data_IF_937335878773
#
_entry.id   IF_937335878773
#
_cell.length_a   1.000
_cell.length_b   1.000
_cell.length_c   1.000
_cell.angle_alpha   90.00
_cell.angle_beta   90.00
_cell.angle_gamma   90.00
#
_symmetry.space_group_name_H-M   'P 1'
#
loop_
_entity.id
_entity.type
_entity.pdbx_description
1 polymer ?
#
# COMPACT_ATOMS: atom_id res chain seq x y z
N UNK A 1 4.00 -17.46 -5.95
CA UNK A 1 2.78 -17.74 -5.93
C UNK A 1 2.54 -16.85 -4.32
N UNK A 2 3.17 -17.24 -3.59
CA UNK A 2 2.95 -17.04 -2.01
C UNK A 2 3.27 -15.12 -1.83
N UNK A 3 3.79 -14.44 -2.51
CA UNK A 3 4.93 -13.19 -2.57
C UNK A 3 3.92 -12.10 -3.38
N UNK A 4 2.97 -12.59 -4.71
CA UNK A 4 1.72 -12.32 -5.77
C UNK A 4 0.47 -12.34 -5.00
N UNK A 5 0.34 -12.82 -4.15
CA UNK A 5 -0.96 -12.93 -3.17
C UNK A 5 -0.58 -11.77 -2.07
N UNK A 6 0.52 -11.96 -1.31
CA UNK A 6 0.42 -11.03 -0.65
C UNK A 6 1.02 -9.27 -1.16
N UNK A 7 1.27 -9.11 -2.59
CA UNK A 7 1.48 -7.98 -2.93
C UNK A 7 -0.29 -7.34 -3.02
N UNK A 8 -0.95 -8.43 -3.81
CA UNK A 8 -2.33 -8.03 -4.11
C UNK A 8 -3.18 -7.57 -2.71
N UNK A 9 -2.75 -8.36 -1.77
CA UNK A 9 -3.70 -8.10 -0.41
C UNK A 9 -3.41 -7.17 -0.09
N UNK A 10 -2.36 -6.61 0.20
CA UNK A 10 -1.58 -5.31 0.97
C UNK A 10 -2.17 -3.98 -0.15
N UNK A 11 -1.72 -4.27 -1.14
CA UNK A 11 -2.10 -2.74 -2.06
C UNK A 11 -4.02 -2.73 -2.30
N UNK A 12 -4.79 -3.82 -2.07
CA UNK A 12 -6.39 -3.78 -2.03
C UNK A 12 -6.43 -3.31 -1.06
N UNK A 13 -6.11 -2.86 1.02
CA UNK A 13 -5.99 -2.00 1.51
C UNK A 13 -6.50 -0.58 0.98
N UNK A 14 -5.67 -0.17 0.29
CA UNK A 14 -6.00 1.48 0.00
C UNK A 14 -7.76 1.46 -1.38
N UNK A 15 -8.07 0.14 -1.79
CA UNK A 15 -9.15 0.45 -2.76
C UNK A 15 -10.70 -0.15 -1.93
N UNK A 16 -10.14 -0.50 -0.93
CA UNK A 16 -11.74 -1.20 -0.20
C UNK A 16 -12.86 0.12 0.09
N UNK A 17 -12.08 0.96 0.78
CA UNK A 17 -13.16 1.87 1.17
C UNK A 17 -14.12 2.58 -0.35
N UNK A 18 -13.55 2.62 -1.58
CA UNK A 18 -14.06 3.40 -2.60
C UNK A 18 -15.41 2.70 -2.83
N UNK A 19 -15.47 1.46 -3.12
CA UNK A 19 -17.18 1.36 -3.76
C UNK A 19 -18.04 1.27 -2.85
N UNK A 20 -17.55 1.39 -0.94
CA UNK A 20 -18.48 1.42 0.29
C UNK A 20 -18.25 2.73 0.88
N UNK A 21 -18.57 3.41 0.24
CA UNK A 21 -17.98 4.88 0.78
C UNK A 21 -19.73 5.63 0.92
N UNK A 22 -21.05 5.87 0.28
CA UNK A 22 -21.96 5.63 0.30
C UNK A 22 -23.14 4.72 1.67
N UNK A 23 -21.64 3.73 2.34
CA UNK A 23 -22.54 3.03 3.23
C UNK A 23 -21.27 3.41 4.37
N UNK A 24 -20.15 4.05 4.51
CA UNK A 24 -19.65 4.43 5.32
C UNK A 24 -19.72 5.93 5.98
N UNK A 25 -20.02 7.09 4.90
CA UNK A 25 -19.99 8.16 5.53
C UNK A 25 -21.71 9.00 6.23
N UNK A 26 -22.50 8.08 6.20
CA UNK A 26 -23.57 8.62 6.64
C UNK A 26 -23.39 8.07 8.50
N UNK A 27 -23.41 6.90 7.90
CA UNK A 27 -22.85 6.15 9.68
C UNK A 27 -21.96 6.95 10.35
N UNK A 28 -20.71 7.57 10.17
CA UNK A 28 -19.61 7.81 10.47
C UNK A 28 -20.05 9.71 10.84
N UNK A 29 -21.28 10.12 10.27
CA UNK A 29 -21.29 11.25 10.34
C UNK A 29 -20.72 12.53 9.58
N UNK A 30 -20.07 11.82 8.41
CA UNK A 30 -19.58 12.58 7.29
C UNK A 30 -20.64 12.96 6.41
N UNK A 31 -20.18 14.58 5.69
CA UNK A 31 -20.80 15.18 5.02
C UNK A 31 -20.98 14.91 3.31
N UNK A 32 -21.66 14.33 2.61
CA UNK A 32 -21.62 14.03 0.88
C UNK A 32 -20.34 14.51 0.03
N UNK A 33 -20.44 15.95 0.69
CA UNK A 33 -19.26 16.75 -0.19
C UNK A 33 -17.79 15.95 0.37
N UNK A 34 -17.79 15.82 1.73
CA UNK A 34 -16.52 15.35 1.94
C UNK A 34 -16.47 13.97 2.43
N UNK A 35 -17.05 12.99 1.66
CA UNK A 35 -16.60 11.65 1.67
C UNK A 35 -15.36 11.71 1.00
N UNK A 36 -15.54 11.99 -0.80
CA UNK A 36 -14.40 11.95 -1.26
C UNK A 36 -12.99 12.02 -0.60
N UNK A 37 -12.91 12.31 0.91
CA UNK A 37 -11.72 12.95 1.26
C UNK A 37 -11.14 11.50 1.74
N UNK A 38 -11.46 10.80 2.28
CA UNK A 38 -11.56 9.40 2.46
C UNK A 38 -10.75 8.70 1.60
N UNK A 39 -11.11 8.62 0.12
CA UNK A 39 -10.36 8.61 -0.60
C UNK A 39 -9.13 8.89 -1.41
N UNK A 40 -9.28 10.26 -1.00
CA UNK A 40 -7.59 11.10 -1.38
C UNK A 40 -6.87 11.06 -0.37
N UNK A 41 -7.08 11.05 0.51
CA UNK A 41 -6.38 10.75 2.27
C UNK A 41 -5.80 9.78 2.05
N UNK A 42 -6.16 8.64 1.29
CA UNK A 42 -5.67 7.23 1.35
C UNK A 42 -4.62 7.61 0.44
N UNK A 43 -5.03 7.88 -0.86
CA UNK A 43 -3.46 8.24 -2.00
C UNK A 43 -2.75 8.90 -1.48
N UNK A 44 -2.88 10.43 -0.67
CA UNK A 44 -2.22 10.89 -0.40
C UNK A 44 -1.34 10.73 0.75
N UNK A 45 -1.48 9.41 2.23
CA UNK A 45 -1.42 8.62 2.42
C UNK A 45 -0.34 7.96 2.03
N UNK A 46 -0.49 6.82 1.01
CA UNK A 46 0.55 6.08 0.20
C UNK A 46 1.21 6.87 -0.35
N UNK A 47 1.10 7.99 -1.47
CA UNK A 47 2.16 9.24 -1.43
C UNK A 47 3.04 9.23 -0.75
N UNK A 48 2.93 9.62 0.29
CA UNK A 48 3.53 10.16 1.66
C UNK A 48 4.75 8.74 1.97
N UNK A 49 4.09 7.69 2.11
CA UNK A 49 4.42 5.88 2.41
C UNK A 49 5.65 6.20 1.03
N UNK A 50 5.13 6.03 -0.07
CA UNK A 50 6.47 6.18 -1.27
C UNK A 50 7.49 6.85 -0.60
N UNK A 51 7.52 8.32 -0.83
CA UNK A 51 8.46 9.07 -0.42
C UNK A 51 9.37 8.88 1.27
N UNK A 52 8.49 8.64 2.00
CA UNK A 52 9.23 8.40 3.17
C UNK A 52 9.87 7.34 4.23
N UNK A 53 8.65 6.18 3.40
CA UNK A 53 9.26 4.82 3.94
C UNK A 53 9.82 3.68 3.14
N UNK A 54 9.73 3.73 1.77
CA UNK A 54 10.50 3.44 0.71
C UNK A 54 11.94 3.37 0.47
N UNK A 55 12.33 4.39 0.79
CA UNK A 55 14.10 4.90 1.06
C UNK A 55 14.78 4.16 2.26
N UNK A 56 13.67 3.69 3.39
CA UNK A 56 14.17 2.95 4.28
C UNK A 56 14.40 2.00 3.99
N UNK A 57 13.83 1.19 3.52
CA UNK A 57 13.97 -0.30 3.08
C UNK A 57 15.68 -0.73 2.48
N UNK A 58 16.29 1.22 1.79
CA UNK A 58 17.90 0.80 1.65
C UNK A 58 18.51 1.08 3.08
N UNK A 59 17.94 0.94 3.80
CA UNK A 59 18.72 1.62 5.21
C UNK A 59 18.79 0.67 6.57
N UNK A 60 16.94 0.08 6.41
CA UNK A 60 16.80 -0.80 7.43
C UNK A 60 16.54 -2.38 6.46
N UNK A 61 16.76 -3.28 8.10
CA UNK A 61 16.69 -4.19 7.68
C UNK A 61 14.75 -4.92 7.02
N UNK A 62 15.06 -5.06 5.87
CA UNK A 62 14.20 -4.70 4.84
C UNK A 62 12.52 -5.96 5.49
N UNK A 63 12.44 -6.86 6.27
CA UNK A 63 12.33 -7.80 6.81
C UNK A 63 11.21 -6.84 7.82
N UNK A 64 12.40 -6.51 8.69
CA UNK A 64 11.83 -5.47 10.32
C UNK A 64 10.89 -4.25 9.72
N UNK A 65 11.13 -3.89 8.54
CA UNK A 65 10.69 -2.73 8.23
C UNK A 65 8.89 -2.78 7.68
N UNK A 66 8.85 -4.19 6.92
CA UNK A 66 7.47 -4.69 6.22
C UNK A 66 6.79 -4.95 7.05
N UNK A 67 7.05 -5.91 8.58
CA UNK A 67 6.79 -5.77 9.60
C UNK A 67 6.29 -4.82 10.05
N UNK A 68 6.92 -3.71 11.12
CA UNK A 68 6.45 -2.38 11.22
C UNK A 68 5.41 -1.59 10.30
N UNK A 69 5.51 -1.38 9.10
CA UNK A 69 4.25 -0.95 8.47
C UNK A 69 2.99 -2.21 8.03
N UNK A 70 3.35 -3.51 8.26
CA UNK A 70 2.18 -3.81 8.77
C UNK A 70 1.45 -3.75 9.70
N UNK A 71 2.45 -4.13 11.02
CA UNK A 71 1.40 -3.91 12.16
C UNK A 71 0.43 -2.36 12.00
N UNK A 72 1.42 -1.10 11.72
CA UNK A 72 0.46 0.33 11.27
C UNK A 72 -0.83 -0.13 10.64
N UNK A 73 -0.92 -1.05 9.43
CA UNK A 73 -1.72 -1.13 8.68
C UNK A 73 -3.11 -1.62 9.30
N UNK A 74 -2.55 -2.65 10.08
CA UNK A 74 -3.46 -3.64 10.66
C UNK A 74 -4.22 -3.02 11.85
N UNK A 75 -3.27 -1.78 12.26
CA UNK A 75 -4.30 -1.09 13.93
C UNK A 75 -5.14 -0.33 12.93
N UNK A 76 -4.53 0.32 12.11
CA UNK A 76 -5.07 1.35 10.98
C UNK A 76 -6.61 0.32 10.27
N UNK A 77 -6.59 -0.37 9.85
CA UNK A 77 -7.81 -0.94 9.27
C UNK A 77 -8.53 -1.28 10.72
N UNK A 78 -8.35 -1.80 11.99
CA UNK A 78 -8.57 -1.99 12.52
C UNK A 78 -9.76 -0.60 13.40
N UNK A 79 -8.79 0.49 13.30
CA UNK A 79 -8.99 1.65 13.49
C UNK A 79 -10.25 2.33 12.99
N UNK A 80 -10.33 2.14 11.71
CA UNK A 80 -10.91 2.15 10.92
C UNK A 80 -12.53 1.39 10.81
N UNK A 81 -12.45 0.29 11.43
CA UNK A 81 -13.63 -0.96 11.42
C UNK A 81 -14.03 -0.42 12.80
N UNK A 82 -13.90 0.40 13.62
CA UNK A 82 -14.46 0.59 15.31
C UNK A 82 -14.49 2.40 14.94
N UNK A 83 -14.20 3.07 14.03
CA UNK A 83 -14.29 4.41 13.74
C UNK A 83 -15.91 5.19 13.83
N UNK A 84 -16.39 5.81 14.66
CA UNK A 84 -17.88 6.32 15.10
C UNK A 84 -17.95 7.97 14.38
N UNK A 85 -16.53 8.62 14.74
CA UNK A 85 -15.96 9.64 14.01
C UNK A 85 -15.55 10.30 12.91
N UNK A 86 -16.11 10.94 12.11
CA UNK A 86 -15.52 11.44 10.79
C UNK A 86 -14.26 11.51 10.96
N UNK A 87 -13.16 12.55 11.67
CA UNK A 87 -12.10 13.14 11.78
C UNK A 87 -10.87 11.57 12.31
N UNK A 88 -11.44 10.79 13.34
CA UNK A 88 -10.92 9.43 12.97
C UNK A 88 -10.99 8.48 12.39
N UNK A 89 -12.16 8.23 11.09
CA UNK A 89 -11.87 7.71 10.03
C UNK A 89 -10.81 8.36 9.33
N UNK A 90 -11.20 9.51 8.91
CA UNK A 90 -9.76 10.32 7.85
C UNK A 90 -8.98 10.32 8.33
N UNK A 91 -8.52 9.86 9.65
CA UNK A 91 -6.81 10.13 9.63
C UNK A 91 -6.52 8.55 10.06
N UNK A 92 -7.27 7.82 10.13
CA UNK A 92 -6.52 6.13 9.74
C UNK A 92 -6.85 6.00 8.51
N UNK A 93 -8.05 6.61 7.39
CA UNK A 93 -7.58 6.46 5.85
C UNK A 93 -5.72 6.63 5.56
N UNK A 94 -6.00 7.55 5.89
CA UNK A 94 -4.54 8.54 5.47
C UNK A 94 -3.36 7.02 5.83
N UNK A 95 -3.73 6.65 7.04
CA UNK A 95 -2.40 6.21 7.70
C UNK A 95 -2.41 4.34 6.70
N UNK A 96 -4.15 4.34 6.58
CA UNK A 96 -3.59 2.80 6.28
C UNK A 96 -3.35 3.30 4.34
N UNK A 97 -3.29 4.00 3.76
CA UNK A 97 -2.56 4.56 2.47
C UNK A 97 -1.08 4.60 3.36
N UNK A 98 -0.75 4.75 3.85
CA UNK A 98 0.93 5.34 4.49
C UNK A 98 1.09 3.91 4.86
N UNK A 99 0.93 3.29 5.15
CA UNK A 99 1.65 1.53 5.34
C UNK A 99 1.42 0.68 4.15
N UNK A 100 0.41 0.83 3.80
CA UNK A 100 0.49 -0.04 2.58
C UNK A 100 1.06 -0.54 1.78
N UNK A 101 2.70 0.80 1.70
CA UNK A 101 3.64 0.85 0.58
C UNK A 101 4.68 -0.60 1.25
N UNK A 102 4.61 -0.86 1.65
CA UNK A 102 5.10 -2.67 2.20
C UNK A 102 5.56 -3.53 0.68
N UNK A 103 4.66 -3.04 -0.48
CA UNK A 103 4.93 -3.74 -1.61
C UNK A 103 6.18 -3.36 -2.00
N UNK A 104 6.24 -2.10 -2.25
CA UNK A 104 7.28 -1.34 -2.91
C UNK A 104 8.38 -1.90 -2.41
N UNK A 105 8.80 -2.52 -1.43
CA UNK A 105 9.90 -2.82 -0.81
C UNK A 105 9.83 -4.67 -0.76
N UNK A 106 8.60 -5.53 -0.88
CA UNK A 106 8.70 -6.73 -1.49
C UNK A 106 9.38 -6.70 -2.69
N UNK A 107 8.72 -6.33 -3.65
CA UNK A 107 8.66 -6.44 -5.26
C UNK A 107 10.13 -6.53 -5.41
N UNK A 108 11.33 -5.52 -5.10
CA UNK A 108 12.95 -5.70 -5.47
C UNK A 108 13.30 -6.38 -4.71
N UNK A 109 13.06 -6.81 -3.12
CA UNK A 109 13.29 -7.53 -2.66
C UNK A 109 13.51 -9.04 -3.24
N UNK A 110 12.13 -9.25 -3.43
CA UNK A 110 12.05 -10.40 -4.22
C UNK A 110 12.62 -11.13 -5.42
N UNK A 111 12.57 -9.68 -6.59
CA UNK A 111 14.00 -9.66 -7.29
C UNK A 111 15.39 -9.98 -7.30
N UNK A 112 15.32 -9.44 -6.35
CA UNK A 112 16.91 -9.83 -5.71
C UNK A 112 16.96 -11.45 -5.25
N UNK A 113 16.26 -11.73 -4.89
CA UNK A 113 16.32 -13.16 -4.27
C UNK A 113 16.17 -14.26 -5.02
N UNK A 114 15.62 -13.57 -6.20
CA UNK A 114 15.55 -14.57 -7.60
C UNK A 114 16.84 -14.84 -8.17
N UNK A 115 17.01 -16.41 -8.77
CA UNK A 115 18.03 -16.70 -9.86
C UNK A 115 17.62 -15.57 -10.91
N UNK A 116 19.10 -15.32 -11.91
CA UNK A 116 19.00 -14.32 -12.37
C UNK A 116 17.91 -14.94 -14.03
N UNK A 117 17.90 -16.04 -14.19
CA UNK A 117 17.49 -16.52 -15.45
C UNK A 117 15.46 -16.42 -15.16
N UNK A 118 15.29 -16.50 -13.56
CA UNK A 118 14.25 -16.48 -13.55
C UNK A 118 13.11 -14.98 -12.99
N UNK A 119 14.46 -14.32 -12.42
CA UNK A 119 14.22 -12.78 -12.10
C UNK A 119 12.52 -12.08 -12.96
N UNK A 120 12.26 -11.70 -14.21
CA UNK A 120 11.26 -11.69 -14.79
C UNK A 120 10.21 -12.34 -14.55
N UNK A 121 10.30 -13.43 -14.24
CA UNK A 121 8.99 -14.26 -14.34
C UNK A 121 8.60 -14.05 -12.82
N UNK A 122 9.67 -14.28 -11.89
CA UNK A 122 9.31 -13.58 -10.27
C UNK A 122 8.03 -12.37 -10.30
N UNK A 123 9.51 -11.28 -10.78
CA UNK A 123 8.35 -9.77 -10.70
C UNK A 123 6.78 -9.39 -11.71
N UNK A 124 7.07 -10.20 -12.73
CA UNK A 124 5.72 -10.55 -13.76
C UNK A 124 4.88 -11.46 -12.30
N UNK A 125 5.47 -12.58 -11.66
CA UNK A 125 3.98 -13.33 -10.80
C UNK A 125 3.05 -12.30 -10.23
N UNK A 126 4.49 -11.41 -9.46
CA UNK A 126 4.07 -10.44 -7.99
C UNK A 126 3.32 -9.43 -8.70
N UNK A 127 3.50 -9.06 -10.16
CA UNK A 127 2.92 -7.64 -10.60
C UNK A 127 1.30 -8.26 -11.53
N UNK A 128 1.34 -9.53 -11.47
CA UNK A 128 0.30 -9.94 -11.66
C UNK A 128 -1.01 -10.30 -10.71
N UNK A 129 -0.30 -10.78 -9.81
CA UNK A 129 -1.15 -10.94 -7.86
C UNK A 129 -1.29 -8.92 -7.41
N UNK A 130 -0.40 -8.36 -7.54
CA UNK A 130 -0.72 -6.57 -7.35
C UNK A 130 -2.04 -6.12 -7.99
N UNK A 131 -1.91 -6.52 -9.61
CA UNK A 131 -3.25 -5.91 -10.07
C UNK A 131 -4.56 -6.91 -9.90
N UNK A 132 -4.51 -8.17 -9.70
CA UNK A 132 -5.58 -9.14 -9.24
C UNK A 132 -6.14 -8.38 -8.03
N UNK A 133 -5.10 -8.37 -7.12
CA UNK A 133 -5.58 -7.04 -5.69
C UNK A 133 -6.72 -6.06 -5.75
N UNK A 134 -5.93 -5.31 -6.90
CA UNK A 134 -6.46 -3.76 -7.12
C UNK A 134 -7.87 -4.36 -7.83
N UNK A 135 -7.73 -5.27 -8.50
CA UNK A 135 -9.34 -5.50 -9.34
C UNK A 135 -10.25 -6.54 -8.85
N UNK A 136 -9.94 -6.91 -7.43
CA UNK A 136 -10.79 -7.88 -6.67
C UNK A 136 -11.56 -6.84 -5.51
N UNK A 137 -10.61 -6.06 -5.08
CA UNK A 137 -10.61 -5.02 -3.71
C UNK A 137 -11.79 -4.31 -4.12
N UNK A 138 -12.61 -4.23 -5.16
CA UNK A 138 -14.25 -3.43 -5.40
C UNK A 138 -15.35 -4.20 -5.10
N UNK A 139 -15.13 -5.26 -5.89
CA UNK A 139 -16.32 -6.27 -5.69
C UNK A 139 -16.28 -7.19 -4.45
N UNK A 140 -15.26 -7.55 -3.78
CA UNK A 140 -15.06 -8.04 -2.42
C UNK A 140 -15.43 -7.12 -1.21
N UNK A 141 -15.01 -5.95 -1.40
CA UNK A 141 -15.25 -5.08 -0.70
C UNK A 141 -17.06 -4.78 -0.62
N UNK A 142 -17.38 -4.91 -1.88
CA UNK A 142 -18.84 -4.44 -2.35
C UNK A 142 -19.91 -5.79 -1.13
N UNK A 143 -19.14 -6.78 -1.74
CA UNK A 143 -19.87 -8.04 -1.34
C UNK A 143 -19.86 -8.59 0.04
N UNK A 144 -18.61 -8.34 0.94
CA UNK A 144 -18.33 -8.03 1.69
C UNK A 144 -19.68 -7.39 2.83
N UNK A 145 -19.54 -5.95 2.64
CA UNK A 145 -19.87 -4.91 2.96
C UNK A 145 -21.83 -4.81 2.48
N UNK A 146 -22.38 -5.80 1.92
CA UNK A 146 -23.48 -6.00 1.65
C UNK A 146 -24.05 -7.51 2.36
N UNK A 147 -23.52 -8.48 2.65
CA UNK A 147 -23.67 -9.50 3.48
C UNK A 147 -23.80 -8.97 5.58
N UNK A 148 -22.03 -8.31 5.43
CA UNK A 148 -22.00 -7.94 6.89
C UNK A 148 -21.80 -7.03 7.58
N UNK A 149 -21.91 -5.59 6.55
CA UNK A 149 -21.90 -4.18 6.68
C UNK A 149 -19.94 -3.98 6.73
N UNK A 150 -20.20 -2.83 6.41
CA UNK A 150 -18.97 -2.27 6.09
C UNK A 150 -17.46 -2.50 7.14
N UNK A 151 -18.44 -2.32 8.21
CA UNK A 151 -16.96 -2.61 9.46
C UNK A 151 -16.54 -4.00 9.10
N UNK A 152 -17.18 -5.02 8.35
CA UNK A 152 -16.58 -6.66 8.21
C UNK A 152 -15.46 -6.60 7.35
N UNK A 153 -15.53 -5.32 6.47
CA UNK A 153 -14.84 -5.46 5.46
C UNK A 153 -13.14 -4.94 5.89
N UNK A 154 -12.87 -4.16 7.10
CA UNK A 154 -11.68 -3.69 7.33
C UNK A 154 -11.76 -4.51 8.22
N UNK A 155 -12.59 -5.58 9.23
CA UNK A 155 -11.96 -6.31 9.94
C UNK A 155 -11.43 -7.49 9.33
N UNK A 156 -11.64 -8.16 8.10
CA UNK A 156 -11.43 -9.28 7.69
C UNK A 156 -10.14 -8.57 6.94
N UNK A 157 -10.05 -7.38 6.17
CA UNK A 157 -8.93 -6.87 5.67
C UNK A 157 -7.39 -6.89 6.74
N UNK A 158 -7.95 -6.30 8.41
CA UNK A 158 -6.54 -6.83 9.50
C UNK A 158 -6.92 -7.91 9.50
N UNK A 159 -7.56 -8.69 9.47
CA UNK A 159 -7.18 -10.75 9.93
C UNK A 159 -6.32 -11.10 8.41
N UNK A 160 -6.78 -11.22 7.55
CA UNK A 160 -5.43 -10.80 6.38
C UNK A 160 -4.02 -10.14 6.33
N UNK A 161 -3.99 -8.86 6.76
CA UNK A 161 -2.57 -8.55 7.33
C UNK A 161 -1.66 -8.84 8.00
N UNK A 162 -2.45 -9.39 9.26
CA UNK A 162 -1.98 -10.41 10.85
C UNK A 162 -1.40 -11.96 9.72
N UNK A 163 -2.12 -12.39 9.13
CA UNK A 163 -1.82 -13.27 8.60
C UNK A 163 -0.34 -12.94 7.57
N UNK A 164 -0.24 -11.91 6.34
CA UNK A 164 0.40 -11.49 5.45
C UNK A 164 1.86 -11.23 6.18
N UNK A 165 1.52 -10.88 7.98
CA UNK A 165 2.64 -10.63 8.67
C UNK A 165 3.41 -11.97 8.92
N UNK A 166 2.70 -12.69 9.65
CA UNK A 166 3.01 -14.07 9.70
C UNK A 166 4.06 -14.68 9.10
N UNK A 167 3.15 -14.83 7.52
CA UNK A 167 4.19 -15.23 6.31
C UNK A 167 5.30 -14.44 5.70
N UNK A 168 5.51 -13.28 6.08
CA UNK A 168 6.56 -12.66 6.19
C UNK A 168 7.48 -12.95 7.19
N UNK A 169 7.24 -13.45 7.78
CA UNK A 169 8.05 -13.43 9.13
C UNK A 169 8.78 -14.74 8.89
N UNK A 170 8.06 -15.74 8.16
CA UNK A 170 8.24 -16.98 8.52
C UNK A 170 9.53 -16.90 6.97
N UNK A 171 8.99 -16.15 6.29
CA UNK A 171 9.74 -16.80 4.55
C UNK A 171 11.02 -15.25 3.91
N UNK A 172 10.59 -14.40 4.79
CA UNK A 172 11.70 -13.77 4.33
C UNK A 172 13.22 -13.30 5.24
N UNK A 173 14.05 -13.63 4.62
CA UNK A 173 15.00 -14.03 5.42
C UNK A 173 15.41 -12.41 5.95
N UNK A 174 16.16 -12.23 6.97
CA UNK A 174 16.79 -11.36 7.59
C UNK A 174 18.04 -10.48 6.85
N UNK A 175 17.65 -9.32 6.25
CA UNK A 175 18.46 -8.80 5.00
C UNK A 175 18.36 -7.13 5.78
N UNK A 176 20.17 -6.78 5.64
CA UNK A 176 20.54 -5.79 6.42
C UNK A 176 21.17 -4.82 4.89
N UNK A 177 20.71 -3.66 4.18
CA UNK A 177 21.65 -3.32 2.95
C UNK A 177 22.78 -2.96 3.70
N UNK A 178 23.77 -3.29 3.23
CA UNK A 178 25.22 -2.38 3.21
C UNK A 178 25.27 -1.43 2.41
N UNK A 179 24.53 -0.25 3.33
CA UNK A 179 24.38 1.53 2.59
C UNK A 179 25.26 2.19 4.24
N UNK A 180 26.02 2.84 3.40
CA UNK A 180 26.34 3.84 4.56
C UNK A 180 25.91 5.12 4.11
N UNK A 181 24.99 5.47 4.06
CA UNK A 181 24.44 6.73 3.38
C UNK A 181 23.36 7.24 4.45
N UNK A 182 23.45 8.45 5.26
CA UNK A 182 22.38 9.05 6.04
C UNK A 182 20.68 9.10 5.21
N UNK A 183 19.62 8.91 6.06
CA UNK A 183 18.55 9.00 5.96
C UNK A 183 18.06 10.27 4.69
N UNK A 184 18.83 11.40 5.50
CA UNK A 184 18.52 12.74 4.98
C UNK A 184 19.62 12.82 2.92
N UNK A 185 20.59 12.16 3.17
CA UNK A 185 21.82 11.87 1.98
C UNK A 185 20.27 11.31 1.10
N UNK A 186 19.67 9.86 1.24
CA UNK A 186 18.73 9.46 0.24
C UNK A 186 17.90 10.33 -0.68
N UNK A 187 16.95 10.86 0.49
CA UNK A 187 16.17 11.87 0.72
C UNK A 187 16.58 13.27 -0.40
N UNK A 188 17.85 13.62 -0.24
CA UNK A 188 18.54 14.41 -1.28
C UNK A 188 18.80 14.18 -2.48
N UNK A 189 19.02 12.43 -2.69
CA UNK A 189 19.51 11.91 -3.75
C UNK A 189 18.61 11.93 -4.81
N UNK A 190 16.94 11.81 -4.25
CA UNK A 190 16.25 11.98 -4.82
C UNK A 190 15.89 13.10 -6.10
N UNK A 191 15.93 14.46 -5.16
CA UNK A 191 16.27 15.97 -5.42
C UNK A 191 17.56 15.75 -6.89
N UNK A 192 18.59 15.48 -6.56
CA UNK A 192 19.96 15.08 -7.45
C UNK A 192 19.17 14.50 -8.69
N UNK A 193 19.24 13.40 -8.63
CA UNK A 193 17.99 12.40 -9.90
C UNK A 193 17.93 12.87 -10.58
N UNK A 194 16.62 13.76 -10.09
CA UNK A 194 15.16 14.31 -11.48
C UNK A 194 15.89 15.61 -11.61
N UNK A 195 16.72 16.01 -11.44
CA UNK A 195 17.33 17.42 -11.79
C UNK A 195 18.88 16.92 -12.93
N UNK A 196 19.62 15.50 -12.45
CA UNK A 196 20.72 15.19 -13.77
C UNK A 196 20.40 14.13 -14.30
N UNK A 197 18.76 13.49 -14.09
CA UNK A 197 18.85 12.52 -15.39
C UNK A 197 17.53 12.91 -15.98
N UNK A 198 17.41 13.55 -17.04
CA UNK A 198 16.65 14.02 -17.92
C UNK A 198 15.76 12.46 -18.45
N UNK A 199 16.27 11.75 -18.83
CA UNK A 199 15.45 10.85 -18.92
C UNK A 199 14.08 9.67 -17.65
N UNK A 200 14.91 10.20 -16.48
CA UNK A 200 14.22 9.73 -15.60
C UNK A 200 12.93 10.47 -15.34
N UNK A 201 13.17 12.26 -15.71
CA UNK A 201 12.19 13.37 -15.73
C UNK A 201 10.97 12.99 -16.61
N UNK A 202 11.59 12.12 -17.50
CA UNK A 202 10.86 11.85 -18.62
C UNK A 202 9.82 10.38 -18.37
N UNK A 203 10.29 9.84 -17.60
CA UNK A 203 9.48 8.84 -17.25
C UNK A 203 8.96 9.08 -16.20
N UNK A 204 9.14 9.34 -15.66
CA UNK A 204 8.15 9.65 -14.26
C UNK A 204 6.63 10.92 -14.86
N UNK A 205 6.96 11.32 -15.21
CA UNK A 205 6.06 12.35 -16.30
C UNK A 205 5.02 11.17 -17.31
N UNK A 206 5.84 10.70 -17.76
CA UNK A 206 4.89 9.80 -18.89
C UNK A 206 3.78 8.43 -17.70
N UNK A 207 4.63 8.16 -16.80
CA UNK A 207 4.19 7.55 -15.39
C UNK A 207 3.00 8.73 -14.90
N UNK A 208 2.97 9.14 -14.18
CA UNK A 208 2.45 10.11 -13.74
C UNK A 208 1.27 10.26 -14.51
N UNK A 209 1.45 10.69 -15.79
CA UNK A 209 0.07 10.94 -16.75
C UNK A 209 -0.65 9.18 -17.10
N UNK A 210 0.21 8.57 -16.86
CA UNK A 210 -0.93 7.04 -17.13
C UNK A 210 -1.23 6.96 -15.57
N UNK A 211 -0.88 6.77 -14.36
CA UNK A 211 -1.32 6.70 -13.44
C UNK A 211 -2.54 7.87 -12.58
N UNK A 212 -2.55 9.22 -12.98
CA UNK A 212 -3.34 9.94 -13.47
C UNK A 212 -4.84 9.57 -14.08
N UNK A 213 -4.31 8.64 -15.31
CA UNK A 213 -5.49 8.20 -16.26
C UNK A 213 -6.23 7.31 -15.38
N UNK A 214 -5.76 6.11 -14.96
CA UNK A 214 -5.92 5.05 -13.89
C UNK A 214 -6.97 5.65 -12.88
N UNK A 215 -6.36 6.57 -12.31
CA UNK A 215 -7.34 6.98 -11.17
C UNK A 215 -8.37 7.74 -11.41
N UNK A 216 -8.49 8.39 -12.76
CA UNK A 216 -9.83 9.09 -13.06
C UNK A 216 -10.74 7.78 -13.42
N UNK A 217 -10.40 6.54 -13.71
CA UNK A 217 -11.23 5.52 -14.34
C UNK A 217 -11.52 4.62 -13.07
N UNK A 218 -10.89 4.69 -11.97
CA UNK A 218 -11.11 3.94 -10.55
C UNK A 218 -11.28 4.52 -9.60
#
# INVERSE_FOLDING_TARGET
>A
MLFAFCCGAIVANIYYAQPIIELIAPDIGLTPALASLIVSLTQIGYALGLFFLVPLGDLLENRKLMIITNLVAIASLLGAAFAEQPNVFLLVSLLIGFSSVSVQILIPLAAHLAPAESRGRVVGSIMGGLLLGILLARPVSSLVADHFGWRAMFMAAAAVMVFISAVLMLTIPKRQPDHSASYGQLLGSLGTLLRKQPLLRQRAFYQGCMFATFSLFW
#
